data_IF_451662970596
#
_entry.id   IF_451662970596
#
_cell.length_a   1.000
_cell.length_b   1.000
_cell.length_c   1.000
_cell.angle_alpha   90.00
_cell.angle_beta   90.00
_cell.angle_gamma   90.00
#
_symmetry.space_group_name_H-M   'P 1'
#
loop_
_entity.id
_entity.type
_entity.pdbx_description
1 polymer ?
#
# COMPACT_ATOMS: atom_id res chain seq x y z
N UNK A 1 -8.40 -20.43 -24.36
CA UNK A 1 -8.65 -20.07 -22.87
C UNK A 1 -9.39 -18.73 -22.92
N UNK A 2 -10.82 -18.91 -22.26
CA UNK A 2 -11.48 -17.25 -22.35
C UNK A 2 -11.41 -16.79 -20.59
N UNK A 3 -11.23 -15.63 -20.42
CA UNK A 3 -10.97 -14.98 -19.34
C UNK A 3 -12.63 -14.01 -18.78
N UNK A 4 -13.11 -14.56 -17.87
CA UNK A 4 -14.48 -13.88 -17.23
C UNK A 4 -14.55 -13.23 -15.89
N UNK A 5 -15.48 -12.19 -15.56
CA UNK A 5 -16.01 -12.58 -14.17
C UNK A 5 -16.79 -13.55 -13.86
N UNK A 6 -16.40 -14.05 -12.55
CA UNK A 6 -16.91 -15.53 -11.85
C UNK A 6 -18.29 -14.68 -11.35
N UNK A 7 -19.36 -15.63 -11.09
CA UNK A 7 -20.63 -15.36 -10.54
C UNK A 7 -20.90 -16.34 -9.17
N UNK A 8 -21.86 -16.02 -8.92
CA UNK A 8 -22.21 -17.78 -7.67
C UNK A 8 -22.09 -18.89 -8.33
N UNK A 9 -22.63 -19.15 -9.24
CA UNK A 9 -22.47 -19.89 -9.84
C UNK A 9 -20.48 -20.94 -9.92
N UNK A 10 -20.16 -20.37 -10.03
CA UNK A 10 -18.35 -20.87 -10.19
C UNK A 10 -18.18 -21.09 -8.64
N UNK A 11 -18.50 -20.95 -7.84
CA UNK A 11 -18.41 -20.59 -6.29
C UNK A 11 -17.19 -22.00 -5.99
N UNK A 12 -18.26 -23.26 -6.52
CA UNK A 12 -17.70 -24.28 -6.31
C UNK A 12 -16.16 -24.16 -6.66
N UNK A 13 -15.70 -23.96 -7.81
CA UNK A 13 -14.57 -23.96 -8.49
C UNK A 13 -13.38 -23.40 -7.97
N UNK A 14 -14.82 -21.64 -8.07
CA UNK A 14 -13.17 -20.94 -6.93
C UNK A 14 -12.66 -21.45 -5.83
N UNK A 15 -13.53 -22.00 -5.03
CA UNK A 15 -13.30 -22.22 -4.09
C UNK A 15 -12.22 -23.34 -3.41
N UNK A 16 -12.50 -24.28 -4.66
CA UNK A 16 -11.53 -25.37 -5.44
C UNK A 16 -10.20 -24.89 -5.34
N UNK A 17 -9.87 -23.65 -6.50
CA UNK A 17 -8.97 -22.81 -6.95
C UNK A 17 -7.91 -22.43 -5.43
N UNK A 18 -9.01 -21.74 -4.76
CA UNK A 18 -8.62 -20.71 -2.81
C UNK A 18 -7.99 -21.65 -2.25
N UNK A 19 -8.47 -23.16 -2.36
CA UNK A 19 -7.71 -24.07 -1.63
C UNK A 19 -6.52 -24.60 -1.78
N UNK A 20 -6.39 -24.70 -2.96
CA UNK A 20 -5.35 -25.01 -3.80
C UNK A 20 -4.15 -24.42 -3.57
N UNK A 21 -4.52 -23.17 -3.26
CA UNK A 21 -3.62 -21.87 -3.02
C UNK A 21 -3.03 -21.29 -1.72
N UNK A 22 -3.94 -21.18 -0.84
CA UNK A 22 -4.31 -21.06 0.21
C UNK A 22 -4.88 -22.25 1.67
N UNK A 23 -4.32 -22.57 2.58
CA UNK A 23 -4.75 -23.39 3.62
C UNK A 23 -5.65 -23.04 4.53
N UNK A 24 -7.04 -22.14 3.87
CA UNK A 24 -8.55 -22.05 4.34
C UNK A 24 -9.22 -22.41 3.13
N UNK A 25 -10.46 -23.05 3.45
CA UNK A 25 -11.46 -23.49 2.93
C UNK A 25 -12.91 -21.56 2.47
N UNK A 26 -13.30 -21.43 1.78
CA UNK A 26 -13.91 -20.28 1.83
C UNK A 26 -15.38 -21.00 2.03
N UNK A 27 -16.69 -20.28 2.91
CA UNK A 27 -17.30 -20.24 2.82
C UNK A 27 -18.59 -19.82 1.35
N UNK A 28 -20.10 -20.15 0.95
CA UNK A 28 -20.41 -19.36 0.09
C UNK A 28 -20.49 -18.02 0.43
N UNK A 29 -20.95 -17.22 1.74
CA UNK A 29 -21.32 -16.52 2.28
C UNK A 29 -20.05 -15.74 2.25
N UNK A 30 -18.52 -15.80 2.06
CA UNK A 30 -17.75 -15.10 1.90
C UNK A 30 -17.10 -14.43 0.12
N UNK A 31 -17.85 -15.33 -0.42
CA UNK A 31 -18.09 -14.65 -1.90
C UNK A 31 -18.67 -13.23 -2.01
N UNK A 32 -17.58 -12.27 -1.71
CA UNK A 32 -18.13 -10.62 -1.63
C UNK A 32 -18.47 -10.13 -3.10
N UNK A 33 -19.28 -9.65 -3.08
CA UNK A 33 -20.14 -9.02 -4.31
C UNK A 33 -19.44 -7.47 -4.77
N UNK A 34 -18.81 -7.45 -3.62
CA UNK A 34 -17.88 -6.03 -3.91
C UNK A 34 -16.23 -6.33 -4.43
N UNK A 35 -16.02 -7.25 -4.24
CA UNK A 35 -14.49 -7.43 -5.10
C UNK A 35 -15.07 -8.33 -6.64
N UNK A 36 -14.46 -7.72 -7.38
CA UNK A 36 -14.20 -8.57 -8.62
C UNK A 36 -13.50 -8.94 -9.13
N UNK A 37 -13.64 -10.68 -9.11
CA UNK A 37 -13.34 -12.13 -9.06
C UNK A 37 -13.56 -12.20 -10.47
N UNK A 38 -12.09 -12.26 -10.94
CA UNK A 38 -12.39 -13.05 -12.39
C UNK A 38 -11.45 -14.58 -12.16
N UNK A 39 -11.96 -15.29 -13.52
CA UNK A 39 -11.23 -16.57 -13.90
C UNK A 39 -10.96 -16.46 -15.04
N UNK A 40 -10.09 -17.62 -15.57
CA UNK A 40 -9.41 -17.86 -16.56
C UNK A 40 -9.94 -19.35 -16.54
N UNK A 41 -10.48 -19.67 -18.14
CA UNK A 41 -10.97 -21.18 -18.40
C UNK A 41 -10.93 -21.85 -19.31
N UNK A 42 -10.92 -22.92 -19.47
CA UNK A 42 -10.26 -23.70 -20.83
C UNK A 42 -11.96 -24.66 -20.71
N UNK A 43 -11.67 -25.46 -21.94
CA UNK A 43 -12.63 -26.02 -22.43
C UNK A 43 -14.27 -25.44 -22.44
N UNK A 44 -13.99 -24.45 -23.04
CA UNK A 44 -15.35 -24.01 -23.50
C UNK A 44 -16.02 -23.46 -22.23
N UNK A 45 -14.95 -22.75 -21.59
CA UNK A 45 -15.85 -21.83 -20.28
C UNK A 45 -16.20 -22.74 -19.35
N UNK A 46 -16.11 -23.64 -19.33
CA UNK A 46 -16.36 -25.47 -18.15
C UNK A 46 -15.78 -25.47 -17.23
N UNK A 47 -14.01 -24.89 -17.65
CA UNK A 47 -13.01 -25.53 -16.20
C UNK A 47 -12.01 -24.23 -15.65
N UNK A 48 -12.56 -23.94 -14.49
CA UNK A 48 -11.62 -22.86 -13.86
C UNK A 48 -10.32 -23.37 -13.69
N UNK A 49 -9.23 -22.73 -13.85
CA UNK A 49 -7.69 -23.33 -13.75
C UNK A 49 -6.83 -21.96 -13.25
N UNK A 50 -7.43 -20.81 -13.17
CA UNK A 50 -6.54 -19.58 -12.36
C UNK A 50 -7.78 -18.74 -12.16
N UNK A 51 -7.37 -17.52 -11.16
CA UNK A 51 -8.10 -16.59 -10.61
C UNK A 51 -7.54 -15.63 -9.74
N UNK A 52 -8.27 -14.40 -9.77
CA UNK A 52 -7.47 -13.37 -9.53
C UNK A 52 -9.06 -12.53 -8.51
N UNK A 53 -8.92 -11.61 -7.87
CA UNK A 53 -9.84 -10.94 -7.14
C UNK A 53 -9.21 -9.30 -7.47
N UNK A 54 -10.13 -8.19 -7.46
CA UNK A 54 -9.79 -7.05 -7.99
C UNK A 54 -10.25 -6.19 -7.06
N UNK A 55 -10.16 -5.65 -6.22
CA UNK A 55 -11.03 -4.71 -5.62
C UNK A 55 -11.13 -3.11 -6.05
N UNK A 56 -11.81 -2.56 -5.93
CA UNK A 56 -11.81 -1.20 -6.23
C UNK A 56 -11.72 -0.58 -4.79
N UNK A 57 -10.66 0.47 -4.85
CA UNK A 57 -10.22 1.14 -3.88
C UNK A 57 -9.96 2.42 -4.50
N UNK A 58 -9.23 4.09 -3.03
CA UNK A 58 -8.59 4.91 -3.39
C UNK A 58 -7.94 4.65 -2.86
N UNK A 59 -6.75 5.12 -3.47
CA UNK A 59 -5.54 5.87 -2.01
C UNK A 59 -4.98 7.16 -1.79
N UNK A 60 -4.53 7.77 -1.16
CA UNK A 60 -4.31 9.08 -0.73
C UNK A 60 -2.62 9.17 -1.19
N UNK A 61 -2.74 10.45 -2.39
CA UNK A 61 -1.54 10.56 -3.66
C UNK A 61 -1.61 12.09 -3.50
N UNK A 62 -0.43 12.59 -2.71
CA UNK A 62 0.14 14.11 -2.61
C UNK A 62 -1.30 15.00 -1.65
N UNK A 63 -1.95 15.48 -2.94
CA UNK A 63 -3.64 16.50 -2.28
C UNK A 63 -4.95 15.96 -2.93
N UNK A 64 -4.66 14.90 -3.41
CA UNK A 64 -5.84 13.92 -3.84
C UNK A 64 -6.30 12.38 -3.25
N UNK A 65 -7.06 11.66 -4.24
CA UNK A 65 -6.82 10.55 -4.03
C UNK A 65 -6.92 9.78 -5.55
N UNK A 66 -5.94 8.35 -5.74
CA UNK A 66 -6.05 7.92 -6.81
C UNK A 66 -7.07 6.80 -6.93
N UNK A 67 -7.88 6.11 -7.84
CA UNK A 67 -8.82 4.91 -8.32
C UNK A 67 -7.27 4.16 -8.34
N UNK A 68 -7.71 2.71 -7.29
CA UNK A 68 -6.72 1.80 -7.36
C UNK A 68 -6.96 0.59 -7.57
N UNK A 69 -7.13 -0.64 -8.26
CA UNK A 69 -7.03 -1.67 -8.16
C UNK A 69 -6.40 -2.42 -7.25
N UNK A 70 -7.16 -3.16 -6.54
CA UNK A 70 -6.30 -3.88 -5.17
C UNK A 70 -6.53 -5.29 -5.80
N UNK A 71 -5.07 -6.11 -5.86
CA UNK A 71 -5.36 -7.20 -6.27
C UNK A 71 -4.90 -8.28 -5.34
N UNK A 72 -5.92 -9.47 -4.91
CA UNK A 72 -5.74 -10.37 -4.21
C UNK A 72 -6.27 -11.59 -4.84
N UNK A 73 -5.86 -12.43 -3.55
CA UNK A 73 -6.19 -14.18 -4.46
C UNK A 73 -6.23 -14.47 -5.82
N UNK A 74 -4.59 -14.52 -6.08
CA UNK A 74 -3.78 -14.86 -7.65
C UNK A 74 -3.70 -16.11 -7.26
N UNK A 75 -4.41 -17.15 -7.78
CA UNK A 75 -3.94 -18.25 -7.44
C UNK A 75 -4.28 -19.25 -9.00
N UNK A 76 -4.08 -20.19 -8.59
CA UNK A 76 -4.01 -21.35 -9.91
C UNK A 76 -4.12 -22.67 -9.49
N UNK A 77 -5.13 -23.61 -10.11
CA UNK A 77 -5.03 -25.39 -9.82
C UNK A 77 -3.23 -25.48 -10.23
N UNK A 78 -2.96 -26.23 -9.22
CA UNK A 78 -1.20 -27.26 -9.39
C UNK A 78 -0.92 -28.03 -11.02
N UNK A 79 -2.35 -28.84 -11.58
CA UNK A 79 -1.73 -29.16 -12.42
C UNK A 79 -2.21 -28.42 -13.79
N UNK A 80 -2.85 -26.94 -13.56
CA UNK A 80 -2.89 -26.28 -14.83
C UNK A 80 -1.75 -25.03 -14.68
N UNK A 81 -0.85 -25.12 -13.70
CA UNK A 81 0.23 -24.02 -13.54
C UNK A 81 1.17 -24.05 -14.69
N UNK A 82 1.55 -22.79 -14.83
CA UNK A 82 2.43 -22.51 -16.14
C UNK A 82 1.65 -22.36 -17.66
N UNK A 83 0.07 -22.39 -17.78
CA UNK A 83 -0.44 -22.47 -18.47
C UNK A 83 -0.78 -21.24 -19.22
N UNK A 84 -0.40 -20.13 -18.24
CA UNK A 84 -0.50 -18.52 -18.65
C UNK A 84 -1.70 -17.88 -18.14
N UNK A 85 -2.21 -18.81 -17.10
CA UNK A 85 -3.83 -18.44 -17.06
C UNK A 85 -3.95 -17.09 -16.18
N UNK A 86 -2.94 -17.10 -15.15
CA UNK A 86 -2.61 -15.35 -14.78
C UNK A 86 -2.30 -14.76 -15.22
N UNK A 87 -1.30 -14.87 -15.94
CA UNK A 87 -1.20 -13.50 -17.18
C UNK A 87 -2.49 -13.31 -18.20
N UNK A 88 -3.05 -13.78 -18.66
CA UNK A 88 -4.13 -13.42 -19.05
C UNK A 88 -5.02 -12.41 -18.08
N UNK A 89 -5.38 -13.25 -17.21
CA UNK A 89 -6.37 -12.30 -16.27
C UNK A 89 -5.65 -10.82 -16.00
N UNK A 90 -4.32 -10.92 -15.45
CA UNK A 90 -3.42 -9.50 -15.67
C UNK A 90 -3.72 -8.87 -16.64
N UNK A 91 -3.83 -9.30 -17.86
CA UNK A 91 -3.62 -8.43 -18.89
C UNK A 91 -4.98 -7.69 -19.27
N UNK A 92 -6.27 -8.64 -19.14
CA UNK A 92 -7.79 -8.06 -19.16
C UNK A 92 -7.84 -7.36 -17.77
N UNK A 93 -7.50 -7.42 -16.85
CA UNK A 93 -7.92 -6.58 -15.84
C UNK A 93 -6.98 -5.03 -15.60
N UNK A 94 -5.72 -5.18 -16.45
CA UNK A 94 -5.19 -3.94 -16.89
C UNK A 94 -5.89 -3.52 -17.58
N UNK A 95 -6.62 -3.99 -18.61
CA UNK A 95 -6.81 -3.11 -19.53
C UNK A 95 -8.23 -2.47 -19.60
N UNK A 96 -8.75 -3.21 -18.82
CA UNK A 96 -10.29 -3.05 -17.77
C UNK A 96 -9.96 -1.54 -16.60
N UNK A 97 -8.69 -1.70 -16.50
CA UNK A 97 -8.32 -0.99 -15.31
C UNK A 97 -8.38 0.29 -16.09
N UNK A 98 -7.56 0.27 -17.13
CA UNK A 98 -7.12 1.70 -17.37
C UNK A 98 -8.46 2.17 -18.11
N UNK A 99 -9.07 1.58 -19.05
CA UNK A 99 -10.36 1.88 -19.47
C UNK A 99 -11.43 2.77 -18.76
N UNK A 100 -11.27 1.83 -17.57
CA UNK A 100 -11.90 2.53 -16.04
C UNK A 100 -11.38 3.82 -15.33
N UNK A 101 -10.55 3.94 -16.09
CA UNK A 101 -9.99 5.37 -15.56
C UNK A 101 -9.09 5.08 -14.13
N UNK A 102 -8.58 3.61 -13.81
CA UNK A 102 -7.92 3.57 -12.53
C UNK A 102 -6.11 3.93 -12.60
N UNK A 103 -5.76 4.32 -12.36
CA UNK A 103 -4.91 5.13 -11.93
C UNK A 103 -3.34 4.22 -11.91
N UNK A 104 -3.40 3.29 -10.45
CA UNK A 104 -2.56 2.61 -9.91
C UNK A 104 -3.14 1.04 -9.61
N UNK A 105 -2.20 -0.21 -9.46
CA UNK A 105 -2.82 -1.18 -8.97
C UNK A 105 -1.37 -1.49 -7.49
N UNK A 106 -2.11 -1.98 -6.72
CA UNK A 106 -1.38 -2.73 -5.42
C UNK A 106 -1.69 -3.99 -5.17
N UNK A 107 -0.78 -4.94 -4.70
CA UNK A 107 -0.97 -5.96 -4.21
C UNK A 107 0.30 -6.16 -3.18
N UNK A 108 0.07 -7.83 -2.51
CA UNK A 108 0.77 -7.94 -1.23
C UNK A 108 1.65 -9.39 -1.90
N UNK A 109 2.96 -9.02 -2.36
CA UNK A 109 3.34 -10.69 -3.17
C UNK A 109 3.94 -11.68 -2.44
N UNK A 110 3.57 -12.85 -2.95
CA UNK A 110 4.22 -14.31 -2.26
C UNK A 110 5.33 -14.14 -3.02
N UNK A 111 5.78 -13.12 -4.07
CA UNK A 111 6.89 -13.75 -5.13
C UNK A 111 6.85 -12.27 -5.42
N UNK A 112 7.92 -11.18 -5.15
CA UNK A 112 8.44 -9.92 -6.07
C UNK A 112 8.91 -10.18 -6.90
N UNK A 113 9.90 -11.25 -7.57
CA UNK A 113 10.23 -11.26 -9.09
C UNK A 113 9.11 -11.71 -9.03
N UNK A 114 8.21 -12.48 -8.92
CA UNK A 114 6.60 -13.18 -10.43
C UNK A 114 5.93 -11.85 -10.39
N UNK A 115 5.53 -10.65 -9.53
CA UNK A 115 5.07 -9.65 -9.59
C UNK A 115 5.32 -8.78 -10.67
N UNK A 116 6.76 -8.67 -10.59
CA UNK A 116 7.63 -7.88 -11.99
C UNK A 116 7.12 -8.39 -12.98
N UNK A 117 7.01 -9.26 -13.39
CA UNK A 117 6.35 -9.86 -14.42
C UNK A 117 5.24 -8.98 -15.13
N UNK A 118 4.58 -8.45 -14.24
CA UNK A 118 3.48 -7.75 -14.41
C UNK A 118 3.46 -6.19 -14.62
N UNK A 119 4.81 -5.70 -14.24
CA UNK A 119 5.02 -4.37 -14.20
C UNK A 119 4.72 -3.35 -13.02
N UNK A 120 4.88 -4.72 -11.94
CA UNK A 120 4.79 -4.64 -10.57
C UNK A 120 6.05 -4.33 -9.88
N UNK A 121 5.97 -2.91 -8.82
CA UNK A 121 7.52 -2.89 -8.04
C UNK A 121 7.37 -2.53 -6.50
N UNK A 122 8.76 -2.83 -5.64
CA UNK A 122 8.42 -2.68 -4.04
C UNK A 122 7.97 -0.95 -4.16
N UNK A 123 6.72 -0.84 -3.33
CA UNK A 123 7.06 0.58 -3.32
C UNK A 123 6.84 0.49 -1.38
N UNK A 124 6.49 -0.11 -0.75
CA UNK A 124 5.84 -0.38 0.60
C UNK A 124 7.56 -0.96 1.32
N UNK A 125 8.01 -0.27 1.84
CA UNK A 125 9.15 -1.04 3.01
C UNK A 125 8.96 -0.87 4.24
N UNK A 126 8.83 -1.65 4.66
CA UNK A 126 8.53 -1.07 6.57
C UNK A 126 9.99 -1.96 7.30
N UNK A 127 9.06 -1.43 8.64
CA UNK A 127 10.07 -1.90 9.57
C UNK A 127 9.35 -2.51 10.65
N UNK A 128 9.37 -3.82 11.24
CA UNK A 128 9.04 -4.79 12.07
C UNK A 128 9.77 -4.31 12.99
N UNK A 129 9.52 -4.66 14.43
CA UNK A 129 10.46 -4.09 15.42
C UNK A 129 9.83 -4.35 17.01
N UNK A 130 10.58 -5.31 17.55
CA UNK A 130 10.19 -5.79 18.79
C UNK A 130 11.08 -4.87 19.21
N UNK A 131 10.36 -4.20 20.64
CA UNK A 131 10.70 -3.86 21.33
C UNK A 131 10.79 -4.04 22.86
N UNK A 132 11.88 -3.96 23.98
CA UNK A 132 11.34 -4.49 25.26
C UNK A 132 10.69 -3.09 26.05
N UNK A 133 9.71 -3.20 27.16
CA UNK A 133 9.07 -2.37 27.95
C UNK A 133 10.03 -1.35 28.32
N UNK A 134 11.56 -2.07 28.67
CA UNK A 134 12.44 -0.85 29.23
C UNK A 134 12.89 -0.20 28.21
N UNK A 135 12.73 0.25 27.15
CA UNK A 135 12.61 1.13 26.20
C UNK A 135 11.84 2.60 26.36
N UNK A 136 10.68 1.85 27.01
CA UNK A 136 9.63 2.93 27.27
C UNK A 136 9.72 3.51 28.64
N UNK A 137 11.05 3.54 29.45
CA UNK A 137 11.43 3.65 30.67
C UNK A 137 10.88 5.57 30.79
N UNK A 138 11.70 6.30 29.78
CA UNK A 138 11.35 7.87 29.79
C UNK A 138 9.90 8.18 29.49
N UNK A 139 9.71 7.18 28.88
CA UNK A 139 7.92 7.52 28.27
C UNK A 139 7.28 7.78 29.62
N UNK A 140 6.63 8.70 30.06
CA UNK A 140 5.48 8.99 30.72
C UNK A 140 4.14 8.10 30.45
N UNK A 141 3.31 7.52 31.49
CA UNK A 141 2.14 6.57 30.90
C UNK A 141 1.08 8.01 31.07
N UNK A 142 0.38 7.74 30.24
CA UNK A 142 -0.91 8.40 29.87
C UNK A 142 -1.89 7.17 29.47
N UNK A 143 -3.22 7.61 30.11
CA UNK A 143 -4.44 7.23 30.33
C UNK A 143 -5.77 8.10 29.81
N UNK A 144 -5.59 9.32 29.00
CA UNK A 144 -6.49 9.85 28.86
C UNK A 144 -6.40 9.46 26.96
N UNK A 145 -7.41 8.12 26.87
CA UNK A 145 -7.87 7.32 25.40
C UNK A 145 -9.23 6.79 25.85
N UNK A 146 -9.92 7.09 24.70
CA UNK A 146 -10.96 6.43 24.54
C UNK A 146 -10.95 5.30 23.48
N UNK A 147 -11.71 3.62 23.52
CA UNK A 147 -11.78 3.01 22.59
C UNK A 147 -12.48 2.91 22.12
N UNK A 148 -12.71 2.51 20.54
CA UNK A 148 -12.85 2.81 19.58
C UNK A 148 -14.03 1.55 19.49
N UNK A 149 -15.11 1.96 18.91
CA UNK A 149 -16.57 1.04 19.11
C UNK A 149 -17.69 1.60 17.82
N UNK A 150 -18.91 0.51 17.63
CA UNK A 150 -19.27 1.71 16.74
C UNK A 150 -19.95 2.56 16.91
N UNK A 151 -20.61 2.65 18.26
CA UNK A 151 -21.01 3.87 19.01
C UNK A 151 -20.41 5.12 18.55
N UNK A 152 -19.20 4.97 18.54
CA UNK A 152 -18.06 6.22 18.10
C UNK A 152 -17.42 6.13 17.35
N UNK A 153 -17.63 5.39 16.44
CA UNK A 153 -16.29 5.40 15.18
C UNK A 153 -16.52 6.36 13.89
N UNK A 154 -17.60 7.48 14.09
CA UNK A 154 -17.40 8.50 13.53
C UNK A 154 -15.97 8.90 14.14
N UNK A 155 -15.78 9.29 14.97
CA UNK A 155 -14.60 10.08 15.38
C UNK A 155 -13.19 9.52 15.10
N UNK A 156 -13.04 8.29 15.13
CA UNK A 156 -11.81 7.05 14.70
C UNK A 156 -11.88 7.79 13.28
N UNK A 157 -12.94 7.91 12.35
CA UNK A 157 -12.80 7.67 10.67
C UNK A 157 -11.91 9.04 10.98
N UNK A 158 -12.66 10.26 11.31
CA UNK A 158 -12.39 11.48 11.16
C UNK A 158 -10.74 11.58 11.81
N UNK A 159 -10.39 11.37 12.77
CA UNK A 159 -9.03 11.12 12.68
C UNK A 159 -8.03 10.62 11.47
N UNK A 160 -8.72 9.53 11.18
CA UNK A 160 -7.90 8.73 10.09
C UNK A 160 -8.05 9.60 8.80
N UNK A 161 -8.95 10.28 8.47
CA UNK A 161 -9.40 11.24 7.22
C UNK A 161 -8.28 12.37 7.38
N UNK A 162 -8.08 13.09 8.74
CA UNK A 162 -7.38 13.86 9.29
C UNK A 162 -5.62 13.69 8.75
N UNK A 163 -5.16 12.34 9.12
CA UNK A 163 -3.60 12.20 8.93
C UNK A 163 -3.18 11.24 7.94
N UNK A 164 -4.26 10.05 7.47
CA UNK A 164 -4.12 9.39 6.24
C UNK A 164 -3.64 10.33 5.35
N UNK A 165 -4.14 11.25 4.69
CA UNK A 165 -3.19 12.01 3.75
C UNK A 165 -1.66 12.74 3.62
N UNK A 166 -1.33 12.67 4.95
CA UNK A 166 -0.10 13.17 5.41
C UNK A 166 1.51 11.53 4.81
N UNK A 167 0.36 10.91 5.08
CA UNK A 167 1.12 9.45 3.87
C UNK A 167 0.82 9.42 2.99
N UNK A 168 2.05 8.68 1.68
CA UNK A 168 1.44 8.49 0.46
C UNK A 168 0.99 6.67 0.26
N UNK A 169 0.21 6.96 -0.61
CA UNK A 169 -0.71 5.33 -0.80
C UNK A 169 -1.04 5.06 0.27
N UNK A 170 -1.90 5.64 1.35
CA UNK A 170 -2.24 4.84 2.39
C UNK A 170 -4.21 4.64 1.60
N UNK A 171 -4.68 3.92 2.01
CA UNK A 171 -6.25 3.25 1.50
C UNK A 171 -7.28 4.72 2.00
N UNK A 172 -8.14 5.55 1.25
CA UNK A 172 -9.22 6.06 1.80
C UNK A 172 -10.22 5.09 2.73
N UNK A 173 -10.73 5.30 3.44
CA UNK A 173 -11.51 4.32 4.68
C UNK A 173 -12.58 5.33 4.67
N UNK A 174 -13.70 5.70 3.69
CA UNK A 174 -14.64 5.91 3.41
C UNK A 174 -15.73 5.87 5.22
N UNK A 175 -16.13 5.26 5.05
CA UNK A 175 -17.14 4.11 6.03
C UNK A 175 -15.66 3.46 7.44
N UNK A 176 -14.44 3.46 7.02
CA UNK A 176 -13.84 2.61 8.29
C UNK A 176 -13.87 1.76 8.30
N UNK A 177 -14.31 0.55 7.36
CA UNK A 177 -14.83 -0.43 7.01
C UNK A 177 -13.34 -1.26 7.47
N UNK A 178 -12.48 -0.95 7.12
CA UNK A 178 -11.09 -1.96 8.07
C UNK A 178 -10.59 -1.81 9.54
N UNK A 179 -11.32 -0.72 10.12
CA UNK A 179 -11.28 -0.61 11.73
C UNK A 179 -12.06 -1.95 12.32
N UNK A 180 -11.44 -2.28 13.06
CA UNK A 180 -12.16 -3.17 14.61
C UNK A 180 -13.23 -2.46 15.44
N UNK A 181 -14.19 -2.49 15.33
CA UNK A 181 -15.24 -1.78 16.21
C UNK A 181 -15.97 -2.82 16.96
N UNK A 182 -15.38 -4.47 17.01
CA UNK A 182 -15.83 -5.10 18.17
C UNK A 182 -14.60 -5.75 18.89
N UNK A 183 -13.88 -5.06 20.13
CA UNK A 183 -12.91 -5.63 20.07
C UNK A 183 -12.72 -6.61 21.12
N UNK A 184 -14.03 -6.70 21.95
CA UNK A 184 -13.74 -7.88 22.81
C UNK A 184 -13.96 -9.31 22.04
N UNK A 185 -14.62 -9.31 21.13
CA UNK A 185 -15.15 -10.05 20.00
C UNK A 185 -13.71 -10.69 19.04
N UNK A 186 -13.18 -9.55 18.59
CA UNK A 186 -11.71 -10.22 18.00
C UNK A 186 -10.64 -9.92 18.29
N UNK A 187 -10.40 -9.92 19.66
CA UNK A 187 -9.42 -9.15 20.41
C UNK A 187 -7.88 -8.41 19.83
N UNK A 188 -8.69 -7.31 18.92
CA UNK A 188 -7.90 -5.95 18.57
C UNK A 188 -8.53 -4.53 18.87
N UNK A 189 -7.66 -4.13 19.20
CA UNK A 189 -8.41 -2.94 20.69
C UNK A 189 -7.64 -1.81 18.99
N UNK A 190 -8.68 -0.61 18.94
CA UNK A 190 -8.03 0.56 18.69
C UNK A 190 -8.65 1.73 19.63
N UNK A 191 -7.43 2.51 20.22
CA UNK A 191 -7.48 3.54 21.03
C UNK A 191 -7.39 4.47 20.41
N UNK A 192 -8.43 6.13 20.49
CA UNK A 192 -7.56 7.46 20.04
C UNK A 192 -7.31 7.80 20.93
N UNK A 193 -6.97 9.36 21.01
CA UNK A 193 -6.47 10.49 22.10
C UNK A 193 -7.74 10.97 22.47
N UNK A 194 -7.92 11.38 23.50
CA UNK A 194 -9.00 12.14 23.53
C UNK A 194 -8.95 13.88 23.81
N UNK A 195 -8.62 14.25 22.85
CA UNK A 195 -7.86 15.36 22.09
C UNK A 195 -8.58 16.26 21.26
N UNK A 196 -9.09 17.67 21.18
CA UNK A 196 -9.98 18.34 20.11
C UNK A 196 -9.24 19.10 18.58
N UNK A 197 -8.42 17.69 18.53
CA UNK A 197 -7.54 18.21 17.63
C UNK A 197 -7.43 16.42 16.73
N UNK A 198 -8.20 15.50 17.57
CA UNK A 198 -7.88 14.17 16.65
C UNK A 198 -6.63 13.73 16.38
N UNK A 199 -5.59 13.91 17.62
CA UNK A 199 -4.39 14.12 16.93
C UNK A 199 -3.62 12.14 16.76
N UNK A 200 -4.54 11.08 17.30
CA UNK A 200 -3.40 10.40 16.78
C UNK A 200 -4.60 9.09 17.63
N UNK A 201 -4.28 7.81 16.88
CA UNK A 201 -4.41 6.46 17.48
C UNK A 201 -3.67 5.29 17.57
N UNK A 202 -4.00 4.61 18.13
CA UNK A 202 -3.48 3.15 17.94
C UNK A 202 -4.06 1.87 18.01
N UNK A 203 -3.89 1.34 17.06
CA UNK A 203 -4.53 -0.49 16.81
C UNK A 203 -3.73 -1.25 17.10
N UNK A 204 -3.81 -2.27 18.26
CA UNK A 204 -2.79 -3.57 18.56
C UNK A 204 -4.13 -4.84 19.02
N UNK A 205 -3.36 -6.07 19.48
CA UNK A 205 -3.61 -7.10 19.86
C UNK A 205 -2.77 -7.51 21.05
N UNK A 206 -3.29 -8.25 21.96
CA UNK A 206 -2.63 -8.97 23.33
C UNK A 206 -2.29 -10.25 22.72
N UNK A 207 -1.01 -10.53 22.74
CA UNK A 207 -0.61 -11.92 22.68
C UNK A 207 0.04 -12.36 24.23
N UNK A 208 -0.98 -13.04 25.10
CA UNK A 208 -0.56 -13.53 26.76
C UNK A 208 0.67 -15.04 26.66
N UNK A 209 0.40 -15.31 25.33
CA UNK A 209 1.33 -16.79 25.36
C UNK A 209 2.87 -16.21 25.24
N UNK A 210 2.96 -15.00 24.30
CA UNK A 210 4.74 -14.67 23.80
C UNK A 210 4.51 -13.48 24.71
N UNK A 211 3.58 -12.54 25.57
CA UNK A 211 3.97 -11.83 26.09
C UNK A 211 4.26 -10.54 25.45
N UNK A 212 3.60 -9.84 24.13
CA UNK A 212 3.66 -9.12 23.56
C UNK A 212 2.08 -8.51 23.20
N UNK A 213 2.56 -7.02 23.16
CA UNK A 213 1.28 -6.06 22.51
C UNK A 213 2.28 -5.72 20.95
N UNK A 214 1.40 -6.63 20.30
CA UNK A 214 1.59 -6.34 19.01
C UNK A 214 0.96 -5.28 18.15
N UNK A 215 1.45 -4.21 17.87
CA UNK A 215 1.02 -3.14 17.19
C UNK A 215 0.70 -3.08 15.65
N UNK A 216 -0.41 -3.31 15.62
CA UNK A 216 -0.87 -3.25 14.36
C UNK A 216 -0.65 -1.97 13.09
N UNK A 217 -1.26 -0.69 13.72
CA UNK A 217 -1.12 0.43 13.20
C UNK A 217 -0.95 1.59 13.83
N UNK A 218 -0.18 2.43 13.59
CA UNK A 218 0.02 3.56 14.75
C UNK A 218 0.18 5.03 13.89
N UNK A 219 -0.96 5.58 13.95
CA UNK A 219 -1.09 7.16 13.42
C UNK A 219 -1.02 8.25 14.47
N UNK A 220 0.14 9.09 14.18
CA UNK A 220 -0.58 10.44 14.97
C UNK A 220 -0.43 11.74 14.20
N UNK A 221 -0.60 12.88 14.72
CA UNK A 221 0.43 14.25 14.59
C UNK A 221 1.35 14.82 14.25
N UNK A 222 1.85 14.19 15.17
CA UNK A 222 3.48 15.11 15.96
C UNK A 222 3.37 14.46 17.52
N UNK A 223 4.96 14.75 18.00
CA UNK A 223 6.00 14.33 18.77
C UNK A 223 4.62 13.85 20.42
N UNK A 224 4.13 15.10 20.25
CA UNK A 224 2.94 14.84 21.41
C UNK A 224 1.95 14.10 21.78
N UNK A 225 1.55 13.56 20.32
CA UNK A 225 0.51 12.77 20.26
C UNK A 225 1.40 11.30 19.89
N UNK A 226 2.53 11.31 19.38
CA UNK A 226 3.34 10.11 19.67
C UNK A 226 3.75 9.43 21.04
N UNK A 227 3.97 10.44 21.54
CA UNK A 227 4.39 10.39 23.23
C UNK A 227 3.11 10.17 24.04
N UNK A 228 2.16 10.18 23.95
CA UNK A 228 1.34 10.19 24.67
C UNK A 228 0.34 8.68 24.12
N UNK A 229 0.73 8.25 23.02
CA UNK A 229 0.05 6.71 22.69
C UNK A 229 1.26 5.65 22.85
N UNK A 230 2.38 6.22 23.30
CA UNK A 230 3.23 4.74 23.59
C UNK A 230 3.93 5.02 25.44
N UNK A 231 2.79 6.60 25.97
CA UNK A 231 2.42 6.11 27.38
C UNK A 231 1.46 5.59 27.33
N UNK A 232 0.63 5.19 27.22
CA UNK A 232 -0.69 4.02 26.51
C UNK A 232 -0.08 2.77 26.55
N UNK A 233 0.65 3.10 25.59
CA UNK A 233 1.12 1.20 25.74
C UNK A 233 1.52 0.69 26.21
N UNK A 234 2.61 1.68 26.89
CA UNK A 234 3.32 1.47 28.11
C UNK A 234 2.13 0.95 29.51
N UNK A 235 1.37 1.72 29.45
CA UNK A 235 0.09 1.12 30.57
C UNK A 235 0.32 -0.56 30.79
N UNK A 236 0.84 -1.43 29.82
CA UNK A 236 0.92 -2.78 30.00
C UNK A 236 2.05 -3.47 30.24
N UNK A 237 3.09 -2.80 30.72
CA UNK A 237 4.79 -3.15 31.05
C UNK A 237 4.03 -4.12 32.38
N UNK A 238 3.36 -4.07 33.14
CA UNK A 238 3.03 -5.04 34.35
C UNK A 238 3.00 -6.88 33.66
N UNK A 239 1.86 -6.67 32.47
CA UNK A 239 1.54 -8.21 32.08
C UNK A 239 2.08 -8.60 30.85
N UNK A 240 3.22 -7.69 29.98
CA UNK A 240 3.73 -7.95 29.14
C UNK A 240 5.26 -7.41 29.10
N UNK A 241 6.24 -8.75 28.36
CA UNK A 241 7.63 -8.08 27.88
C UNK A 241 8.00 -7.04 26.80
N UNK A 242 7.24 -7.42 26.33
CA UNK A 242 7.50 -6.57 24.57
C UNK A 242 6.65 -5.90 23.85
N UNK A 243 7.30 -4.77 23.29
CA UNK A 243 5.78 -4.26 21.90
C UNK A 243 6.45 -4.67 21.28
N UNK A 244 5.54 -5.24 20.19
CA UNK A 244 6.18 -5.55 18.66
C UNK A 244 5.03 -4.59 17.71
N UNK A 245 5.79 -3.55 16.74
CA UNK A 245 5.81 -2.98 15.85
C UNK A 245 5.30 -3.71 14.85
N UNK A 246 4.59 -4.18 14.05
CA UNK A 246 4.31 -4.68 12.98
C UNK A 246 4.69 -4.53 11.74
N UNK A 247 4.35 -2.94 11.75
CA UNK A 247 4.57 -2.18 10.64
C UNK A 247 4.45 -1.05 10.77
N UNK A 248 5.54 -0.26 10.94
CA UNK A 248 6.37 0.69 10.58
C UNK A 248 7.07 0.99 9.52
N UNK A 249 6.60 2.81 9.16
CA UNK A 249 7.61 2.99 7.41
C UNK A 249 9.22 3.01 8.17
N UNK A 250 9.93 3.22 7.07
CA UNK A 250 11.31 3.25 7.53
C UNK A 250 11.86 4.01 7.92
N UNK A 251 11.25 5.76 7.93
CA UNK A 251 11.68 6.39 8.77
C UNK A 251 10.32 6.93 9.91
N UNK A 252 9.95 5.93 10.57
CA UNK A 252 9.01 6.35 11.46
C UNK A 252 10.08 6.99 12.62
N UNK A 253 9.68 8.23 13.59
CA UNK A 253 10.45 8.55 14.40
C UNK A 253 10.34 7.87 16.09
N UNK A 254 9.41 6.49 15.85
CA UNK A 254 9.15 5.79 17.21
C UNK A 254 10.82 5.80 17.96
N UNK A 255 11.64 5.80 16.98
CA UNK A 255 12.83 5.31 17.72
C UNK A 255 13.80 6.25 18.03
N UNK A 256 13.35 7.70 17.85
CA UNK A 256 14.19 8.99 18.16
C UNK A 256 13.32 9.05 19.91
N UNK A 257 12.30 8.64 20.07
CA UNK A 257 11.57 8.91 21.84
C UNK A 257 11.81 7.86 22.52
N UNK A 258 12.18 6.62 21.84
CA UNK A 258 12.41 5.53 23.08
C UNK A 258 13.85 5.39 23.36
N UNK A 259 14.37 4.97 24.60
CA UNK A 259 15.31 4.50 25.38
C UNK A 259 16.32 3.26 25.27
N UNK A 260 17.48 3.54 25.05
CA UNK A 260 18.22 2.57 24.67
C UNK A 260 18.47 1.41 23.62
N UNK A 261 18.47 1.43 22.43
CA UNK A 261 17.95 1.14 21.43
C UNK A 261 18.75 -0.74 21.18
N UNK A 262 20.00 -0.26 21.34
CA UNK A 262 21.02 -1.67 21.21
C UNK A 262 20.80 -3.06 21.43
N UNK A 263 20.22 -3.12 22.63
CA UNK A 263 20.14 -4.53 23.17
C UNK A 263 18.45 -5.05 23.13
N UNK A 264 18.06 -3.76 23.48
CA UNK A 264 16.38 -3.47 23.52
C UNK A 264 15.45 -4.15 22.40
N UNK A 265 16.15 -3.69 21.27
CA UNK A 265 15.15 -3.31 20.35
C UNK A 265 15.89 -4.03 19.08
N UNK A 266 15.18 -5.12 18.62
CA UNK A 266 15.32 -6.11 17.33
C UNK A 266 14.15 -5.34 16.17
N UNK A 267 15.12 -5.02 15.19
CA UNK A 267 14.73 -4.35 13.77
C UNK A 267 14.59 -5.57 12.52
N UNK A 268 13.64 -5.48 12.12
CA UNK A 268 13.76 -6.44 10.68
C UNK A 268 13.04 -5.47 9.59
N UNK A 269 13.81 -4.82 8.34
CA UNK A 269 13.15 -4.69 7.16
C UNK A 269 12.54 -5.62 6.71
N UNK A 270 11.50 -5.40 6.16
CA UNK A 270 10.26 -5.85 5.64
C UNK A 270 10.18 -5.32 3.97
N UNK A 271 10.00 -6.30 3.16
CA UNK A 271 9.37 -5.85 1.30
C UNK A 271 8.13 -6.09 1.03
N UNK A 272 6.63 -5.18 1.80
CA UNK A 272 5.46 -6.12 1.50
C UNK A 272 4.84 -5.80 0.60
N UNK A 273 5.01 -4.60 0.17
CA UNK A 273 3.80 -4.25 -1.03
C UNK A 273 4.25 -3.61 -2.14
N UNK A 274 3.61 -4.32 -3.19
CA UNK A 274 3.61 -3.75 -4.20
C UNK A 274 2.96 -3.09 -5.22
N UNK A 275 3.67 -1.91 -5.72
CA UNK A 275 2.64 -1.11 -7.00
C UNK A 275 2.89 -1.41 -8.37
N UNK A 276 1.72 -1.15 -9.36
CA UNK A 276 2.20 -0.79 -10.51
C UNK A 276 1.48 0.98 -10.73
N UNK A 277 1.97 1.56 -12.03
CA UNK A 277 1.28 2.54 -12.24
C UNK A 277 0.37 1.95 -13.80
N UNK A 278 -1.08 2.12 -13.72
CA UNK A 278 -1.50 1.44 -14.72
C UNK A 278 -2.38 2.53 -15.68
N UNK A 279 -1.92 4.10 -15.47
CA UNK A 279 -2.59 5.03 -16.11
C UNK A 279 -1.31 5.86 -15.81
N UNK A 280 -0.51 6.23 -16.23
CA UNK A 280 0.98 7.54 -16.47
C UNK A 280 0.39 8.56 -16.35
N UNK A 281 -0.27 9.15 -17.22
CA UNK A 281 -1.10 10.21 -17.54
C UNK A 281 -1.74 11.12 -16.30
N UNK A 282 -2.83 10.31 -15.83
CA UNK A 282 -3.13 10.43 -14.73
C UNK A 282 -2.55 10.68 -13.65
N UNK A 283 -1.44 9.52 -13.25
CA UNK A 283 -0.50 9.97 -11.98
C UNK A 283 0.29 11.04 -12.13
N UNK A 284 0.66 11.87 -13.29
CA UNK A 284 1.52 12.93 -13.17
C UNK A 284 0.58 13.74 -13.13
N UNK A 285 -0.66 13.80 -13.80
CA UNK A 285 -1.55 14.87 -13.47
C UNK A 285 -1.81 15.30 -11.67
N UNK A 286 -2.38 13.99 -11.39
CA UNK A 286 -2.40 14.04 -10.05
C UNK A 286 -1.20 14.47 -8.97
N UNK A 287 0.02 14.08 -9.68
CA UNK A 287 1.26 14.48 -8.30
C UNK A 287 1.21 16.38 -8.26
N UNK A 288 1.30 16.52 -7.12
CA UNK A 288 1.04 18.11 -6.36
C UNK A 288 3.24 18.58 -6.58
N UNK A 289 2.99 19.48 -7.98
CA UNK A 289 4.37 20.08 -8.15
C UNK A 289 4.54 21.30 -7.45
N UNK A 290 5.84 22.14 -7.25
CA UNK A 290 6.61 23.01 -6.73
C UNK A 290 6.12 24.13 -7.18
N UNK A 291 5.95 25.79 -6.60
CA UNK A 291 5.53 26.37 -7.16
C UNK A 291 6.33 27.15 -8.13
N UNK A 292 7.66 26.89 -8.02
CA UNK A 292 8.88 27.20 -9.04
C UNK A 292 8.39 26.54 -10.30
N UNK A 293 8.55 27.16 -11.56
CA UNK A 293 8.35 27.25 -12.73
C UNK A 293 9.44 25.74 -12.81
N UNK A 294 9.35 24.69 -13.50
CA UNK A 294 10.44 23.55 -13.67
C UNK A 294 9.72 22.71 -15.67
N UNK A 295 10.24 21.64 -15.62
CA UNK A 295 9.97 21.02 -16.76
C UNK A 295 10.83 19.65 -16.68
N UNK A 296 10.20 18.55 -16.92
CA UNK A 296 10.84 17.47 -17.47
C UNK A 296 10.12 16.58 -18.70
N UNK A 297 11.04 15.62 -18.92
CA UNK A 297 10.70 14.50 -19.84
C UNK A 297 10.85 13.38 -19.57
N UNK A 298 9.53 12.30 -19.29
CA UNK A 298 9.96 10.91 -18.68
C UNK A 298 9.39 9.73 -20.36
N UNK A 299 10.74 9.26 -20.67
CA UNK A 299 9.79 8.13 -21.39
C UNK A 299 9.77 6.83 -20.81
N UNK A 300 8.25 6.30 -20.81
CA UNK A 300 8.23 5.31 -20.77
C UNK A 300 7.85 3.94 -21.12
N UNK A 301 8.79 2.81 -21.21
CA UNK A 301 8.27 1.28 -21.24
C UNK A 301 7.00 0.39 -20.54
N UNK A 302 6.03 0.26 -21.36
CA UNK A 302 5.43 -0.95 -20.34
C UNK A 302 4.78 -2.16 -21.30
N UNK A 303 5.06 -3.37 -20.86
CA UNK A 303 4.54 -4.67 -21.61
C UNK A 303 3.49 -4.73 -21.64
N UNK A 304 2.64 -4.43 -20.39
CA UNK A 304 0.95 -4.99 -20.57
C UNK A 304 0.50 -3.98 -21.01
N UNK A 305 0.58 -2.65 -20.83
CA UNK A 305 -0.28 -1.33 -20.64
C UNK A 305 0.04 -0.22 -22.02
N UNK A 306 0.10 -0.55 -23.45
CA UNK A 306 0.81 -0.10 -24.43
C UNK A 306 0.82 1.62 -24.66
N UNK A 307 -0.38 1.96 -23.81
CA UNK A 307 -1.04 3.21 -23.82
C UNK A 307 -0.46 4.09 -23.01
N UNK A 308 0.48 3.38 -21.85
CA UNK A 308 1.39 4.20 -21.11
C UNK A 308 3.07 4.58 -21.85
N UNK A 309 3.28 3.69 -23.00
CA UNK A 309 4.39 3.66 -24.00
C UNK A 309 4.64 5.20 -24.33
N UNK A 310 5.58 5.73 -24.17
CA UNK A 310 6.12 6.74 -25.00
C UNK A 310 7.09 7.58 -24.26
N UNK A 311 6.59 9.26 -24.34
CA UNK A 311 7.27 10.83 -23.77
C UNK A 311 6.29 11.34 -23.62
N UNK A 312 6.71 11.57 -22.39
CA UNK A 312 5.36 12.28 -21.60
C UNK A 312 6.45 13.26 -20.97
N UNK A 313 5.81 14.63 -21.45
CA UNK A 313 6.54 16.32 -21.16
C UNK A 313 5.37 16.59 -19.95
N UNK A 314 6.42 17.02 -18.91
CA UNK A 314 5.65 17.64 -17.53
C UNK A 314 6.04 19.26 -17.96
N UNK A 315 5.40 19.82 -17.78
CA UNK A 315 5.32 21.46 -17.86
C UNK A 315 4.38 21.90 -16.01
N UNK A 316 5.59 22.45 -15.49
CA UNK A 316 4.66 23.01 -14.04
C UNK A 316 5.13 24.28 -13.68
N UNK A 317 4.32 25.38 -13.22
CA UNK A 317 4.28 26.34 -12.51
C UNK A 317 3.24 26.57 -11.71
N UNK A 318 3.43 27.24 -10.32
CA UNK A 318 2.51 27.57 -9.34
C UNK A 318 1.62 26.38 -8.92
N UNK A 319 2.45 25.21 -9.28
CA UNK A 319 1.79 24.19 -8.51
C UNK A 319 0.77 23.61 -9.35
N UNK A 320 0.83 23.80 -10.34
CA UNK A 320 -0.31 22.92 -11.53
C UNK A 320 0.62 22.65 -12.59
N UNK A 321 0.31 21.70 -13.32
CA UNK A 321 0.72 20.91 -14.41
C UNK A 321 0.29 21.12 -15.90
N UNK A 322 0.94 20.72 -16.84
CA UNK A 322 0.64 19.91 -18.02
C UNK A 322 1.07 19.12 -18.34
N UNK A 323 1.00 18.01 -18.68
CA UNK A 323 0.93 16.45 -18.70
C UNK A 323 0.82 16.56 -20.50
N UNK A 324 2.05 16.64 -21.71
CA UNK A 324 1.71 15.70 -23.04
C UNK A 324 2.21 14.94 -23.58
N UNK A 325 1.59 14.10 -24.28
CA UNK A 325 2.62 12.46 -24.75
C UNK A 325 3.12 13.27 -25.89
N UNK A 326 4.29 13.02 -25.85
CA UNK A 326 5.27 14.03 -27.25
C UNK A 326 5.54 12.87 -28.10
N UNK A 327 5.80 13.08 -29.49
CA UNK A 327 6.20 12.35 -30.33
C UNK A 327 7.75 12.63 -30.73
N UNK A 328 7.89 13.27 -30.18
CA UNK A 328 9.58 13.71 -29.43
C UNK A 328 10.40 12.62 -29.65
N UNK A 329 12.22 12.43 -29.91
CA UNK A 329 12.43 11.60 -29.63
C UNK A 329 13.56 12.04 -28.01
N UNK A 330 13.32 13.31 -27.91
CA UNK A 330 14.50 13.32 -27.07
C UNK A 330 13.19 13.42 -25.06
N UNK A 331 14.03 12.86 -24.36
CA UNK A 331 13.83 13.16 -23.16
C UNK A 331 14.93 13.15 -21.94
N UNK A 332 14.42 13.18 -20.54
CA UNK A 332 15.73 13.66 -19.85
C UNK A 332 15.25 12.06 -19.09
N UNK A 333 15.35 11.22 -18.93
CA UNK A 333 14.91 10.12 -18.18
C UNK A 333 14.29 8.62 -19.17
N UNK A 334 14.34 7.73 -18.93
CA UNK A 334 13.73 6.92 -19.49
C UNK A 334 13.64 5.83 -18.53
N UNK A 335 13.01 4.83 -18.17
CA UNK A 335 12.71 3.95 -17.86
C UNK A 335 11.27 3.68 -18.05
N UNK A 336 11.41 1.10 -17.52
CA UNK A 336 10.40 1.17 -17.19
C UNK A 336 9.39 1.09 -16.54
N UNK A 337 7.99 0.63 -16.44
CA UNK A 337 6.69 0.88 -15.76
C UNK A 337 6.81 0.20 -14.36
N UNK A 338 7.34 -0.76 -14.10
CA UNK A 338 8.44 -0.30 -12.33
C UNK A 338 9.33 0.01 -11.78
N UNK A 339 10.12 0.78 -12.75
CA UNK A 339 10.99 1.59 -11.80
C UNK A 339 10.22 3.24 -11.97
N UNK A 340 9.30 3.45 -12.92
CA UNK A 340 8.37 4.58 -12.51
C UNK A 340 7.39 4.39 -11.24
N UNK A 341 6.88 3.33 -10.90
CA UNK A 341 5.91 3.30 -9.48
C UNK A 341 7.22 3.37 -8.95
N UNK A 342 7.96 2.69 -8.37
CA UNK A 342 8.81 3.01 -7.27
C UNK A 342 9.46 4.01 -7.33
N UNK A 343 9.81 4.88 -8.26
CA UNK A 343 10.36 6.43 -8.08
C UNK A 343 9.21 7.49 -8.01
N UNK A 344 8.01 7.30 -8.23
CA UNK A 344 6.87 7.93 -8.27
C UNK A 344 5.82 7.84 -7.41
N UNK A 345 5.23 6.68 -7.55
CA UNK A 345 4.66 6.07 -6.19
C UNK A 345 5.23 6.04 -4.43
N UNK A 346 6.56 5.43 -5.00
CA UNK A 346 7.45 4.99 -3.79
C UNK A 346 8.47 5.91 -2.96
N UNK A 347 8.38 7.42 -3.66
CA UNK A 347 9.01 8.30 -3.05
C UNK A 347 10.12 8.08 -2.16
N UNK A 348 10.71 7.40 -2.23
CA UNK A 348 11.86 7.68 -1.96
C UNK A 348 13.02 8.05 -1.29
N UNK A 349 13.06 9.59 -2.53
CA UNK A 349 14.06 10.08 -2.41
C UNK A 349 15.53 10.34 -2.78
N UNK A 350 15.53 9.02 -3.62
CA UNK A 350 16.47 8.97 -4.55
C UNK A 350 17.42 9.89 -5.37
N UNK A 351 19.14 10.01 -4.98
CA UNK A 351 19.83 11.27 -5.55
C UNK A 351 19.88 10.62 -7.19
N UNK A 352 20.89 11.19 -8.01
CA UNK A 352 20.45 10.76 -9.30
C UNK A 352 21.74 9.37 -9.34
N UNK A 353 22.79 10.02 -8.72
CA UNK A 353 23.53 8.84 -8.47
C UNK A 353 23.25 7.58 -8.21
N UNK A 354 21.87 7.47 -6.93
CA UNK A 354 21.34 5.79 -6.38
C UNK A 354 20.27 5.43 -7.75
N UNK A 355 19.33 6.62 -8.47
CA UNK A 355 18.85 6.22 -9.59
C UNK A 355 19.52 5.62 -10.58
N UNK A 356 20.99 5.73 -11.13
CA UNK A 356 21.64 5.20 -11.85
C UNK A 356 22.05 3.74 -11.72
N UNK A 357 21.84 3.26 -10.49
CA UNK A 357 22.37 2.04 -10.13
C UNK A 357 20.73 1.29 -10.16
N UNK A 358 19.56 1.65 -10.54
CA UNK A 358 18.34 0.86 -11.05
C UNK A 358 18.37 0.38 -12.77
N UNK A 359 18.37 -1.05 -12.44
CA UNK A 359 18.15 -1.23 -13.64
C UNK A 359 16.72 -0.76 -15.05
N UNK A 360 17.08 -0.57 -15.93
CA UNK A 360 15.94 -0.34 -16.50
C UNK A 360 15.94 1.45 -16.69
N UNK A 361 16.59 1.93 -16.42
CA UNK A 361 16.91 3.50 -15.61
C UNK A 361 17.82 3.72 -16.98
N UNK A 362 17.47 5.00 -17.54
CA UNK A 362 18.57 5.54 -18.28
C UNK A 362 18.59 7.16 -18.07
N UNK A 363 19.37 8.40 -17.12
CA UNK A 363 19.12 9.10 -17.38
C UNK A 363 20.24 10.12 -18.04
N UNK A 364 19.94 10.90 -18.56
CA UNK A 364 20.02 11.57 -20.07
C UNK A 364 20.65 13.22 -19.68
N UNK A 365 19.83 13.72 -18.73
CA UNK A 365 20.17 15.21 -18.34
C UNK A 365 20.18 15.44 -16.58
N UNK A 366 20.32 16.17 -15.78
CA UNK A 366 20.66 16.30 -14.58
C UNK A 366 19.50 15.50 -13.80
N UNK A 367 18.21 16.26 -14.45
CA UNK A 367 16.52 15.42 -13.73
C UNK A 367 16.53 16.36 -13.17
N UNK A 368 17.08 17.28 -12.50
CA UNK A 368 16.37 18.44 -10.73
C UNK A 368 15.34 18.53 -11.22
N UNK A 369 14.51 18.74 -12.27
CA UNK A 369 13.06 19.34 -12.23
C UNK A 369 12.39 18.04 -12.03
N UNK A 370 12.46 16.69 -12.29
CA UNK A 370 12.10 15.69 -11.93
C UNK A 370 12.29 15.18 -10.92
N UNK A 371 13.28 15.44 -10.05
CA UNK A 371 13.61 15.03 -8.35
C UNK A 371 12.66 15.83 -7.69
N UNK A 372 13.35 17.38 -7.98
CA UNK A 372 11.68 18.38 -7.43
C UNK A 372 10.62 18.18 -7.04
N UNK A 373 9.84 17.40 -8.28
CA UNK A 373 8.50 17.05 -8.50
C UNK A 373 7.93 15.67 -7.89
N UNK A 374 9.10 14.60 -7.63
CA UNK A 374 8.96 13.65 -6.40
C UNK A 374 10.19 13.75 -5.64
N UNK A 375 9.87 14.78 -4.84
CA UNK A 375 10.18 14.58 -3.27
C UNK A 375 10.09 13.48 -2.21
N UNK A 376 11.03 13.39 -1.28
CA UNK A 376 10.57 11.64 -0.30
C UNK A 376 9.97 12.20 0.27
N UNK A 377 9.23 11.43 0.36
CA UNK A 377 7.44 11.18 0.95
C UNK A 377 7.35 10.13 1.94
N UNK A 378 6.85 9.41 3.27
CA UNK A 378 6.48 8.47 3.94
C UNK A 378 5.54 8.04 3.19
N UNK A 379 5.83 6.43 2.26
CA UNK A 379 4.61 5.87 1.77
C UNK A 379 4.56 4.70 2.48
N UNK A 380 3.00 4.41 3.33
CA UNK A 380 2.66 3.62 3.44
C UNK A 380 1.13 3.13 3.30
N UNK A 381 0.64 1.94 3.82
CA UNK A 381 -0.57 1.43 3.82
C UNK A 381 -0.53 0.06 4.39
N UNK A 382 -1.75 -0.04 5.24
CA UNK A 382 -1.89 -1.08 6.65
C UNK A 382 -2.70 -1.99 6.32
N UNK A 383 -3.75 -2.00 5.43
CA UNK A 383 -5.17 -2.24 4.84
C UNK A 383 -4.86 -3.98 4.15
N UNK A 384 -5.20 -4.56 4.61
CA UNK A 384 -5.65 -6.05 3.91
C UNK A 384 -6.61 -6.08 2.75
N UNK A 385 -6.19 -6.94 1.82
CA UNK A 385 -7.21 -6.81 0.83
C UNK A 385 -6.93 -8.14 0.17
#
# INVERSE_FOLDING_TARGET
>A
MITRKLTKDDFKQFSEVSASAYIYNLEETEFEEHVDNFGAFINDGQTLISQLECGSRENYYDNTTLKCAAIGGVASKPEYRRMGGVRKLFNDVFRSSYDNGTAVSILYPFSIAYYRLFGYETILRCLSAECSFKTFEKIERYNDVTLATEENKKTLIEIYKNLAPKYNMMFARPDGETFCFTPYKSCCYTYYLNDTSHSGYVTFTLDRATRKVNVKELLFADKCALLRLLGFIKVFDGNYDFVVFNKLPVTSPVFEVIADENRLVKRTYTYEGQARIVNMKKVLEATTYPKEKGSFSIKITDEQIPDNNGIFTVSYENGKCVVEKDSSDAFDIAMDIPSASRLILGREGLTIDEINYLNNVTVVTDCADFLRAFPKKTTVFYDGF
#
